data_IF_902028282766
#
_entry.id   IF_902028282766
#
_cell.length_a   1.000
_cell.length_b   1.000
_cell.length_c   1.000
_cell.angle_alpha   90.00
_cell.angle_beta   90.00
_cell.angle_gamma   90.00
#
_symmetry.space_group_name_H-M   'P 1'
#
loop_
_entity.id
_entity.type
_entity.pdbx_description
1 polymer ?
#
# COMPACT_ATOMS: atom_id res chain seq x y z
N UNK A 1 -25.56 15.07 22.71
CA UNK A 1 -25.04 14.73 24.02
C UNK A 1 -23.27 15.18 24.01
N UNK A 2 -22.55 14.44 22.53
CA UNK A 2 -21.09 14.71 22.74
C UNK A 2 -20.99 16.34 21.83
N UNK A 3 -21.14 16.81 21.50
CA UNK A 3 -21.32 18.04 20.70
C UNK A 3 -20.52 19.02 21.38
N UNK A 4 -19.31 19.24 21.06
CA UNK A 4 -18.37 20.70 21.89
C UNK A 4 -18.76 22.27 21.12
N UNK A 5 -18.86 22.65 22.13
CA UNK A 5 -19.44 23.94 21.80
C UNK A 5 -18.09 24.97 20.59
N UNK A 6 -18.40 25.72 19.64
CA UNK A 6 -17.63 26.41 18.90
C UNK A 6 -16.71 27.43 19.48
N UNK A 7 -15.33 26.90 19.77
CA UNK A 7 -14.35 28.42 20.18
C UNK A 7 -13.39 27.21 21.60
N UNK A 8 -13.84 26.14 22.17
CA UNK A 8 -13.34 25.32 23.28
C UNK A 8 -11.81 25.00 22.85
N UNK A 9 -11.33 25.11 23.22
CA UNK A 9 -9.99 24.63 23.33
C UNK A 9 -9.71 22.92 23.83
N UNK A 10 -9.01 22.03 22.82
CA UNK A 10 -8.69 20.73 22.99
C UNK A 10 -7.36 20.59 23.05
N UNK A 11 -7.26 19.93 24.46
CA UNK A 11 -5.56 19.35 25.15
C UNK A 11 -5.29 18.54 24.73
N UNK A 12 -3.78 18.19 25.36
CA UNK A 12 -3.35 16.25 25.24
C UNK A 12 -4.55 15.75 26.45
N UNK A 13 -5.05 16.15 27.36
CA UNK A 13 -5.66 16.28 28.70
C UNK A 13 -6.79 15.12 28.09
N UNK A 14 -7.47 15.17 27.33
CA UNK A 14 -8.72 14.91 26.66
C UNK A 14 -8.37 13.37 26.12
N UNK A 15 -6.90 13.22 26.48
CA UNK A 15 -6.56 11.14 26.36
C UNK A 15 -5.85 10.92 27.60
N UNK A 16 -6.80 9.55 27.57
CA UNK A 16 -6.37 8.70 29.16
C UNK A 16 -4.74 7.83 28.94
N UNK A 17 -4.04 7.63 28.89
CA UNK A 17 -2.80 6.74 29.21
C UNK A 17 -3.48 5.38 29.07
N UNK A 18 -2.82 4.61 27.97
CA UNK A 18 -3.40 3.16 28.31
C UNK A 18 -4.39 3.02 27.13
N UNK A 19 -5.06 4.04 27.02
CA UNK A 19 -6.21 3.73 26.08
C UNK A 19 -5.66 3.74 24.68
N UNK A 20 -6.89 2.67 23.60
CA UNK A 20 -6.55 2.77 22.25
C UNK A 20 -7.17 4.10 21.56
N UNK A 21 -6.77 4.60 20.38
CA UNK A 21 -7.07 5.67 19.89
C UNK A 21 -6.25 5.49 18.62
N UNK A 22 -7.85 5.67 17.58
CA UNK A 22 -7.43 5.58 15.74
C UNK A 22 -6.25 7.06 15.25
N UNK A 23 -5.35 6.78 14.73
CA UNK A 23 -4.65 7.74 13.95
C UNK A 23 -5.00 7.90 12.20
N UNK A 24 -5.03 9.11 11.89
CA UNK A 24 -4.85 9.16 10.37
C UNK A 24 -4.00 9.98 9.54
N UNK A 25 -3.06 9.68 8.83
CA UNK A 25 -2.00 10.60 8.39
C UNK A 25 -1.89 10.19 6.74
N UNK A 26 -0.66 11.33 6.59
CA UNK A 26 -0.15 10.77 5.21
C UNK A 26 0.99 10.14 5.45
N UNK A 27 0.77 8.96 4.36
CA UNK A 27 1.84 8.20 4.47
C UNK A 27 2.84 8.85 3.70
N UNK A 28 4.16 8.62 3.90
CA UNK A 28 5.76 9.21 3.43
C UNK A 28 5.67 8.46 1.93
N UNK A 29 5.31 9.33 1.25
CA UNK A 29 5.60 8.40 -0.46
C UNK A 29 7.05 8.10 -0.80
N UNK A 30 7.03 7.09 -1.77
CA UNK A 30 8.97 6.55 -1.68
C UNK A 30 8.94 6.72 -3.53
N UNK A 31 8.33 7.40 -4.24
CA UNK A 31 8.45 7.97 -5.31
C UNK A 31 8.01 6.70 -6.54
N UNK A 32 8.25 6.57 -7.59
CA UNK A 32 7.79 5.39 -8.43
C UNK A 32 8.73 3.95 -8.45
N UNK A 33 7.89 2.94 -7.98
CA UNK A 33 8.46 1.95 -7.43
C UNK A 33 7.59 0.47 -8.60
N UNK A 34 8.77 -0.10 -8.25
CA UNK A 34 8.41 -1.25 -9.36
C UNK A 34 7.91 -1.98 -8.30
N UNK A 35 7.50 -3.59 -9.06
CA UNK A 35 6.13 -4.10 -8.52
C UNK A 35 6.73 -5.57 -7.27
N UNK A 36 8.00 -5.53 -7.08
CA UNK A 36 8.40 -6.40 -6.18
C UNK A 36 8.24 -5.64 -4.93
N UNK A 37 8.73 -4.11 -4.75
CA UNK A 37 8.89 -3.08 -3.50
C UNK A 37 7.27 -2.91 -3.40
N UNK A 38 6.42 -2.89 -4.55
CA UNK A 38 5.35 -2.13 -4.22
C UNK A 38 4.16 -3.44 -3.62
N UNK A 39 4.08 -4.40 -4.07
CA UNK A 39 3.75 -5.56 -3.78
C UNK A 39 3.80 -6.57 -3.38
N UNK A 40 5.51 -7.13 -2.78
CA UNK A 40 5.63 -8.05 -2.82
C UNK A 40 5.92 -9.41 -3.47
N UNK A 41 6.20 -9.03 -4.62
CA UNK A 41 6.10 -9.46 -6.16
C UNK A 41 7.74 -10.88 -5.77
N UNK A 42 7.36 -11.97 -6.19
CA UNK A 42 9.02 -12.89 -6.20
C UNK A 42 9.82 -13.01 -7.08
N UNK A 43 9.39 -12.36 -8.16
CA UNK A 43 10.20 -12.19 -9.14
C UNK A 43 10.49 -13.67 -9.84
N UNK A 44 11.48 -13.21 -10.97
CA UNK A 44 12.47 -14.22 -11.57
C UNK A 44 13.12 -15.03 -11.43
N UNK A 45 14.10 -16.16 -11.77
CA UNK A 45 14.86 -16.82 -10.88
C UNK A 45 16.11 -15.99 -11.27
N UNK A 46 17.17 -15.85 -10.08
CA UNK A 46 18.63 -15.24 -10.69
C UNK A 46 19.36 -16.31 -11.70
N UNK A 47 19.61 -17.03 -11.84
CA UNK A 47 20.25 -18.12 -12.29
C UNK A 47 19.73 -18.74 -12.97
N UNK A 48 20.11 -19.78 -14.12
CA UNK A 48 19.64 -20.87 -15.30
C UNK A 48 18.83 -19.85 -16.27
N UNK A 49 19.56 -19.62 -16.82
CA UNK A 49 19.12 -19.09 -18.39
C UNK A 49 18.33 -17.74 -18.48
N UNK A 50 17.69 -17.21 -17.24
CA UNK A 50 16.88 -15.94 -17.37
C UNK A 50 18.16 -14.73 -17.94
N UNK A 51 17.16 -14.41 -19.21
CA UNK A 51 17.59 -13.28 -20.17
C UNK A 51 16.43 -12.14 -19.94
N UNK A 52 17.24 -11.34 -19.22
CA UNK A 52 16.78 -9.84 -18.29
C UNK A 52 15.28 -9.49 -17.63
N UNK A 53 14.87 -11.10 -17.25
CA UNK A 53 13.64 -11.35 -16.74
C UNK A 53 13.56 -11.16 -15.06
N UNK A 54 14.93 -10.35 -14.03
CA UNK A 54 14.93 -11.08 -12.95
C UNK A 54 13.75 -10.49 -11.95
N UNK A 55 13.33 -9.01 -12.01
CA UNK A 55 12.72 -8.24 -11.45
C UNK A 55 11.05 -7.94 -12.62
N UNK A 56 10.82 -8.82 -13.14
CA UNK A 56 9.35 -8.51 -14.04
C UNK A 56 8.84 -9.02 -13.06
N UNK A 57 7.11 -8.90 -13.37
CA UNK A 57 5.75 -8.78 -12.98
C UNK A 57 5.40 -10.30 -13.57
N UNK A 58 6.18 -11.17 -14.42
CA UNK A 58 5.41 -12.50 -14.62
C UNK A 58 4.35 -11.92 -15.87
N UNK A 59 3.26 -12.66 -15.62
CA UNK A 59 2.09 -12.66 -16.73
C UNK A 59 0.65 -11.67 -16.07
N UNK A 60 0.72 -11.12 -17.12
CA UNK A 60 -0.74 -10.41 -16.19
C UNK A 60 -1.71 -10.38 -16.82
N UNK A 61 -2.54 -11.78 -17.33
CA UNK A 61 -3.26 -12.28 -17.69
C UNK A 61 -3.51 -13.70 -18.33
N UNK A 62 -4.57 -14.13 -19.17
CA UNK A 62 -4.56 -15.40 -19.94
C UNK A 62 -4.93 -15.23 -21.51
N UNK A 63 -4.76 -16.32 -22.36
CA UNK A 63 -4.87 -15.86 -23.50
C UNK A 63 -6.37 -16.09 -24.34
N UNK A 64 -6.55 -15.78 -25.41
CA UNK A 64 -7.94 -15.25 -25.83
C UNK A 64 -8.74 -14.70 -24.71
N UNK A 65 -9.36 -15.40 -23.80
CA UNK A 65 -10.54 -14.89 -22.87
C UNK A 65 -9.90 -15.04 -21.79
N UNK A 66 -9.76 -13.50 -21.26
CA UNK A 66 -10.43 -12.31 -21.39
C UNK A 66 -10.15 -11.34 -22.26
N UNK A 67 -9.48 -11.07 -22.79
CA UNK A 67 -8.37 -10.53 -23.92
C UNK A 67 -8.25 -9.11 -23.37
N UNK A 68 -8.16 -8.58 -22.15
CA UNK A 68 -7.70 -7.86 -21.63
C UNK A 68 -7.48 -8.35 -20.44
N UNK A 69 -6.43 -6.97 -19.66
CA UNK A 69 -6.00 -6.93 -18.51
C UNK A 69 -7.09 -6.58 -17.48
N UNK A 70 -7.08 -7.34 -16.00
CA UNK A 70 -8.16 -6.88 -15.44
C UNK A 70 -7.91 -5.29 -14.21
N UNK A 71 -9.07 -4.87 -13.92
CA UNK A 71 -8.54 -3.78 -13.09
C UNK A 71 -8.13 -4.29 -11.60
N UNK A 72 -7.03 -4.06 -10.92
CA UNK A 72 -6.39 -4.59 -9.91
C UNK A 72 -6.29 -3.15 -8.96
#
# INVERSE_FOLDING_TARGET
DNMIDVGAELTVEHFVAGQKVDVTGTSTGKGFQGVIKRHNMGGGRATHGNSVSHRTHGSTGQRQDPGKVFKG
#
